data_IF_074584025100
#
_entry.id   IF_074584025100
#
_cell.length_a   1.000
_cell.length_b   1.000
_cell.length_c   1.000
_cell.angle_alpha   90.00
_cell.angle_beta   90.00
_cell.angle_gamma   90.00
#
_symmetry.space_group_name_H-M   'P 1'
#
loop_
_entity.id
_entity.type
_entity.pdbx_description
1 polymer ?
#
# COMPACT_ATOMS: atom_id res chain seq x y z
N UNK A 1 -38.30 -20.82 -52.27
CA UNK A 1 -39.68 -20.71 -51.33
C UNK A 1 -38.38 -20.80 -49.53
N UNK A 2 -37.80 -19.72 -49.42
CA UNK A 2 -36.88 -19.90 -48.16
C UNK A 2 -38.19 -19.62 -46.71
N UNK A 3 -38.43 -19.68 -46.00
CA UNK A 3 -38.63 -19.27 -44.80
C UNK A 3 -37.72 -20.65 -44.05
N UNK A 4 -37.27 -19.77 -42.71
CA UNK A 4 -36.85 -18.47 -41.80
C UNK A 4 -35.91 -18.74 -41.00
N UNK A 5 -35.20 -18.47 -40.77
CA UNK A 5 -33.92 -19.25 -39.43
C UNK A 5 -33.99 -17.66 -38.77
N UNK A 6 -34.57 -18.04 -37.11
CA UNK A 6 -34.36 -16.90 -36.05
C UNK A 6 -33.40 -16.47 -35.74
N UNK A 7 -32.89 -15.38 -36.03
CA UNK A 7 -31.38 -15.03 -35.86
C UNK A 7 -31.85 -13.62 -35.16
N UNK A 8 -31.95 -13.55 -33.57
CA UNK A 8 -31.91 -12.53 -32.82
C UNK A 8 -30.68 -11.27 -33.07
N UNK A 9 -31.73 -10.27 -33.56
CA UNK A 9 -31.33 -8.85 -34.14
C UNK A 9 -30.86 -8.14 -32.39
N UNK A 10 -29.46 -8.26 -32.48
CA UNK A 10 -28.57 -7.27 -31.44
C UNK A 10 -28.49 -5.75 -31.73
N UNK A 11 -29.45 -5.01 -31.48
CA UNK A 11 -29.16 -3.90 -31.99
C UNK A 11 -27.71 -3.23 -31.25
N UNK A 12 -27.13 -2.69 -32.21
CA UNK A 12 -25.71 -1.74 -31.81
C UNK A 12 -26.09 -0.75 -31.22
N UNK A 13 -25.97 -0.34 -30.07
CA UNK A 13 -26.28 0.64 -29.09
C UNK A 13 -24.81 1.89 -29.76
N UNK A 14 -24.84 2.45 -30.84
CA UNK A 14 -23.93 3.32 -31.47
C UNK A 14 -24.28 4.84 -30.07
N UNK A 15 -22.87 4.53 -29.00
CA UNK A 15 -23.07 5.67 -28.16
C UNK A 15 -21.47 6.83 -28.67
N UNK A 16 -22.35 7.73 -29.63
CA UNK A 16 -21.80 9.11 -29.85
C UNK A 16 -22.14 10.41 -28.78
N UNK A 17 -21.27 10.13 -27.56
CA UNK A 17 -21.56 11.22 -27.06
C UNK A 17 -20.74 12.38 -27.34
N UNK A 18 -20.72 13.46 -28.03
CA UNK A 18 -20.30 14.95 -27.79
C UNK A 18 -20.66 16.26 -27.08
N UNK A 19 -19.42 16.98 -26.72
CA UNK A 19 -20.26 17.72 -25.51
C UNK A 19 -20.33 17.48 -24.21
N UNK A 20 -19.14 17.97 -23.18
CA UNK A 20 -19.01 19.70 -23.22
C UNK A 20 -18.02 19.37 -22.28
N UNK A 21 -17.39 21.09 -22.41
CA UNK A 21 -16.01 20.81 -21.16
C UNK A 21 -16.44 20.85 -19.69
N UNK A 22 -15.73 19.95 -19.14
CA UNK A 22 -16.18 19.60 -17.70
C UNK A 22 -15.24 20.85 -17.04
N UNK A 23 -15.69 22.15 -16.90
CA UNK A 23 -15.34 22.77 -15.80
C UNK A 23 -15.02 21.71 -14.42
N UNK A 24 -13.87 22.38 -13.55
CA UNK A 24 -13.53 21.41 -12.47
C UNK A 24 -14.53 20.88 -11.48
N UNK A 25 -14.81 19.61 -11.75
CA UNK A 25 -15.53 18.83 -10.72
C UNK A 25 -14.50 18.26 -9.44
N UNK A 26 -15.31 18.52 -8.54
CA UNK A 26 -14.88 18.32 -6.95
C UNK A 26 -14.17 16.97 -7.21
N UNK A 27 -13.22 16.37 -7.04
CA UNK A 27 -12.51 15.19 -6.59
C UNK A 27 -13.59 14.69 -5.42
N UNK A 28 -14.17 13.90 -6.37
CA UNK A 28 -15.10 13.18 -4.74
C UNK A 28 -14.72 11.92 -4.01
N UNK A 29 -14.64 11.84 -2.80
CA UNK A 29 -14.33 11.25 -1.90
C UNK A 29 -13.76 9.51 -2.19
N UNK A 30 -14.40 9.58 -3.19
CA UNK A 30 -14.06 8.14 -3.80
C UNK A 30 -12.48 8.42 -4.69
N UNK A 31 -12.44 9.26 -5.36
CA UNK A 31 -11.74 9.76 -6.26
C UNK A 31 -10.43 9.95 -5.05
N UNK A 32 -10.53 10.59 -4.06
CA UNK A 32 -9.20 11.25 -3.36
C UNK A 32 -8.41 10.16 -2.51
N UNK A 33 -9.90 9.10 -2.33
CA UNK A 33 -9.52 7.85 -1.63
C UNK A 33 -8.32 7.06 -2.92
N UNK A 34 -8.53 6.85 -4.05
CA UNK A 34 -8.12 6.24 -4.91
C UNK A 34 -6.56 6.86 -5.27
N UNK A 35 -6.80 7.97 -4.92
CA UNK A 35 -5.13 9.47 -5.07
C UNK A 35 -4.31 8.86 -4.05
N UNK A 36 -5.25 8.80 -2.61
CA UNK A 36 -4.06 8.46 -1.55
C UNK A 36 -3.97 6.80 -1.47
N UNK A 37 -4.20 6.07 -2.01
CA UNK A 37 -4.07 4.80 -2.19
C UNK A 37 -2.67 4.52 -3.12
N UNK A 38 -3.04 5.24 -4.31
CA UNK A 38 -2.05 5.47 -5.20
C UNK A 38 -0.63 5.92 -4.78
N UNK A 39 -1.08 7.04 -4.02
CA UNK A 39 0.27 7.69 -3.54
C UNK A 39 1.42 6.62 -2.11
N UNK A 40 0.39 5.79 -2.04
CA UNK A 40 1.16 4.80 -0.70
C UNK A 40 2.16 3.74 -1.69
N UNK A 41 1.93 3.50 -3.33
CA UNK A 41 2.84 2.68 -4.00
C UNK A 41 4.49 2.62 -3.58
N UNK A 42 5.24 3.81 -3.28
CA UNK A 42 6.51 3.13 -2.58
C UNK A 42 6.38 2.53 -1.58
N UNK A 43 5.53 2.24 -0.75
CA UNK A 43 5.99 1.32 0.49
C UNK A 43 4.95 0.11 0.36
N UNK A 44 4.39 -0.41 -0.84
CA UNK A 44 3.98 -1.48 -1.17
C UNK A 44 4.39 -2.22 -2.15
N UNK A 45 5.30 -3.05 -1.72
CA UNK A 45 6.47 -3.65 -1.96
C UNK A 45 6.09 -4.86 -3.07
N UNK A 46 4.69 -5.42 -2.06
CA UNK A 46 3.93 -6.55 -3.14
C UNK A 46 2.72 -6.44 -3.23
N UNK A 47 2.16 -5.37 -4.34
CA UNK A 47 1.27 -4.78 -4.69
C UNK A 47 0.49 -4.74 -3.94
N UNK A 48 -1.42 -4.74 -3.60
CA UNK A 48 -2.03 -4.53 -2.71
C UNK A 48 -2.06 -4.43 -1.61
N UNK A 49 -1.51 -5.59 -0.97
CA UNK A 49 -1.25 -6.21 0.28
C UNK A 49 -0.96 -4.80 1.20
N UNK A 50 -1.93 -5.24 2.53
CA UNK A 50 -0.94 -4.04 3.50
C UNK A 50 -0.81 -4.71 4.58
N UNK A 51 -0.30 -6.61 4.63
CA UNK A 51 0.42 -6.71 5.47
C UNK A 51 2.02 -6.63 5.48
N UNK A 52 2.36 -6.45 4.44
CA UNK A 52 3.74 -5.98 4.35
C UNK A 52 3.69 -4.14 4.90
N UNK A 53 3.09 -2.84 4.19
CA UNK A 53 3.11 -1.85 4.89
C UNK A 53 2.70 -1.65 6.34
N UNK A 54 2.23 -2.78 6.88
CA UNK A 54 1.66 -2.86 8.38
C UNK A 54 3.04 -2.75 9.34
N UNK A 55 4.18 -4.12 8.93
CA UNK A 55 5.07 -4.63 9.22
C UNK A 55 6.02 -3.62 9.12
N UNK A 56 6.31 -2.81 8.10
CA UNK A 56 7.22 -1.49 7.48
C UNK A 56 6.55 -0.39 8.70
N UNK A 57 5.46 -0.32 8.99
CA UNK A 57 4.79 1.08 9.36
C UNK A 57 5.39 0.27 10.84
N UNK A 58 4.88 -0.57 11.29
CA UNK A 58 5.39 -0.36 12.88
C UNK A 58 6.99 -1.17 13.66
N UNK A 59 7.85 -1.59 12.49
CA UNK A 59 8.94 -1.60 12.79
C UNK A 59 9.34 0.14 13.30
N UNK A 60 8.95 0.98 11.94
CA UNK A 60 9.76 2.09 11.93
C UNK A 60 9.18 3.19 13.04
N UNK A 61 8.10 2.70 13.60
CA UNK A 61 6.99 3.44 14.80
C UNK A 61 8.23 3.48 15.97
N UNK A 62 8.46 1.74 16.24
CA UNK A 62 9.03 1.71 17.37
C UNK A 62 10.53 1.80 17.47
N UNK A 63 10.94 1.83 16.16
CA UNK A 63 12.78 2.96 15.82
C UNK A 63 12.52 3.83 16.20
N UNK A 64 11.30 4.61 15.85
CA UNK A 64 11.15 6.58 16.01
C UNK A 64 11.24 6.48 17.47
N UNK A 65 10.23 5.64 18.23
CA UNK A 65 10.08 6.26 19.79
C UNK A 65 11.63 5.20 20.72
N UNK A 66 12.50 4.51 20.11
CA UNK A 66 13.62 4.16 20.39
C UNK A 66 13.76 3.08 20.97
N UNK A 67 12.36 2.21 20.79
CA UNK A 67 12.51 1.13 21.35
C UNK A 67 12.74 0.20 19.69
N UNK A 68 13.56 -1.36 20.38
CA UNK A 68 13.73 -2.31 19.60
C UNK A 68 12.76 -3.44 19.58
N UNK A 69 12.10 -3.79 18.33
CA UNK A 69 10.73 -4.22 18.68
C UNK A 69 11.76 -5.40 17.43
N UNK A 70 11.14 -6.54 18.43
CA UNK A 70 11.14 -8.01 18.28
C UNK A 70 10.32 -8.93 17.71
N UNK A 71 10.64 -10.06 17.13
CA UNK A 71 9.44 -10.62 16.21
C UNK A 71 8.46 -11.34 17.17
N UNK A 72 8.77 -11.63 18.39
CA UNK A 72 7.61 -11.91 19.38
C UNK A 72 6.63 -10.38 19.70
N UNK A 73 6.99 -9.50 19.83
CA UNK A 73 6.20 -8.02 19.67
C UNK A 73 5.42 -7.54 18.51
N UNK A 74 6.02 -8.03 17.57
CA UNK A 74 5.27 -8.08 16.11
C UNK A 74 4.46 -8.61 15.80
N UNK A 75 4.53 -10.02 16.13
CA UNK A 75 3.54 -11.65 15.92
C UNK A 75 2.13 -10.79 16.79
N UNK A 76 2.53 -10.47 18.26
CA UNK A 76 1.24 -10.18 19.16
C UNK A 76 0.52 -8.62 18.59
N UNK A 77 1.53 -7.86 18.22
CA UNK A 77 1.24 -6.41 17.54
C UNK A 77 -0.10 -5.67 16.24
N UNK A 78 0.36 -6.78 15.58
CA UNK A 78 -0.72 -7.07 14.54
C UNK A 78 -2.00 -8.18 13.99
N UNK A 79 -2.65 -7.38 13.70
CA UNK A 79 -4.07 -8.46 13.68
C UNK A 79 -3.77 -9.15 12.27
N UNK A 80 -3.03 -9.98 11.86
CA UNK A 80 -2.79 -11.25 11.35
C UNK A 80 -2.33 -12.08 12.22
N UNK A 81 -2.65 -13.91 11.30
CA UNK A 81 -1.62 -14.62 10.98
C UNK A 81 -0.31 -14.73 11.63
N UNK A 82 -0.22 -15.74 12.32
CA UNK A 82 1.46 -15.45 12.82
C UNK A 82 2.21 -16.30 11.13
N UNK A 83 1.76 -17.18 10.63
CA UNK A 83 2.12 -17.42 9.80
C UNK A 83 2.13 -16.39 8.50
N UNK A 84 1.08 -15.40 8.38
CA UNK A 84 1.26 -14.56 7.37
C UNK A 84 2.28 -13.95 7.70
N UNK A 85 2.44 -13.19 8.86
CA UNK A 85 3.51 -11.99 9.04
C UNK A 85 4.94 -12.66 9.12
N UNK A 86 5.17 -13.97 9.43
CA UNK A 86 5.97 -14.37 9.22
C UNK A 86 6.67 -14.58 7.58
N UNK A 87 5.64 -15.11 7.04
CA UNK A 87 6.00 -15.01 5.42
C UNK A 87 6.23 -13.93 5.12
N UNK A 88 5.14 -12.91 4.94
CA UNK A 88 5.81 -11.29 4.42
C UNK A 88 7.06 -10.87 4.89
N UNK A 89 7.53 -10.75 6.03
CA UNK A 89 8.61 -10.15 7.08
C UNK A 89 9.77 -11.59 6.54
N UNK A 90 9.53 -12.56 5.77
CA UNK A 90 10.70 -13.36 5.23
C UNK A 90 11.28 -12.45 3.89
N UNK A 91 9.90 -12.23 2.94
CA UNK A 91 10.41 -11.27 2.07
C UNK A 91 10.91 -9.84 1.93
N UNK A 92 10.25 -9.34 3.09
CA UNK A 92 10.88 -8.11 3.40
C UNK A 92 12.33 -8.15 3.70
N UNK A 93 12.62 -8.87 4.48
CA UNK A 93 14.21 -9.25 5.54
C UNK A 93 14.94 -9.45 3.80
N UNK A 94 14.35 -10.25 2.95
CA UNK A 94 15.30 -10.69 1.41
C UNK A 94 15.59 -9.76 0.90
N UNK A 95 14.79 -8.46 0.54
CA UNK A 95 14.25 -7.70 -0.16
C UNK A 95 14.86 -6.29 0.15
N UNK A 96 15.59 -6.14 1.63
CA UNK A 96 16.13 -5.56 2.20
C UNK A 96 15.78 -3.90 2.38
N UNK A 97 13.59 -4.31 2.73
CA UNK A 97 13.33 -3.46 3.74
C UNK A 97 13.46 -3.50 5.10
N UNK A 98 14.19 -4.02 5.98
CA UNK A 98 14.58 -4.50 6.96
C UNK A 98 15.62 -4.72 6.88
N UNK A 99 16.13 -5.02 8.26
CA UNK A 99 17.55 -5.44 8.77
C UNK A 99 17.29 -6.02 10.23
N UNK A 100 17.95 -7.08 10.24
CA UNK A 100 17.96 -7.95 11.75
C UNK A 100 19.51 -7.03 12.53
N UNK A 101 19.25 -6.77 13.71
CA UNK A 101 20.38 -6.78 14.93
C UNK A 101 20.07 -6.88 16.27
N UNK A 102 21.45 -7.99 16.63
CA UNK A 102 21.80 -8.31 17.62
C UNK A 102 21.12 -7.39 18.82
N UNK A 103 20.30 -7.31 20.03
CA UNK A 103 20.20 -6.49 21.11
C UNK A 103 21.19 -5.87 21.96
N UNK A 104 22.22 -5.02 22.00
CA UNK A 104 23.13 -5.00 22.97
C UNK A 104 24.15 -6.24 23.63
N UNK A 105 24.03 -6.49 24.49
CA UNK A 105 25.22 -8.25 24.70
C UNK A 105 24.63 -8.99 25.06
N UNK A 106 22.62 -9.30 24.77
CA UNK A 106 22.51 -10.47 24.92
C UNK A 106 22.15 -10.76 23.72
N UNK A 107 23.27 -11.38 22.43
CA UNK A 107 22.78 -11.83 20.59
C UNK A 107 21.99 -13.20 20.77
N UNK A 108 21.17 -13.21 21.77
CA UNK A 108 19.88 -14.34 21.62
C UNK A 108 18.25 -13.39 21.25
N UNK A 109 18.13 -12.01 21.50
CA UNK A 109 17.83 -10.88 21.06
C UNK A 109 17.54 -10.45 19.71
N UNK A 110 17.18 -10.64 18.80
CA UNK A 110 16.98 -10.38 17.56
C UNK A 110 16.04 -9.51 17.32
N UNK A 111 16.30 -8.26 17.12
CA UNK A 111 15.38 -6.88 16.88
C UNK A 111 15.42 -6.68 15.56
N UNK A 112 14.05 -5.99 14.69
CA UNK A 112 13.82 -5.49 13.43
C UNK A 112 14.24 -4.09 13.43
N UNK A 113 14.65 -3.76 12.48
CA UNK A 113 14.99 -1.93 12.15
C UNK A 113 14.77 -1.37 11.17
N UNK A 114 14.58 -0.59 10.89
CA UNK A 114 14.34 0.03 9.50
C UNK A 114 15.22 -0.12 8.45
N UNK A 115 15.33 -0.06 7.34
CA UNK A 115 16.72 -0.09 6.27
C UNK A 115 16.58 1.75 5.47
N UNK A 116 17.72 1.48 4.96
CA UNK A 116 17.41 3.07 4.82
C UNK A 116 16.49 3.65 3.41
N UNK A 117 16.25 2.11 2.65
CA UNK A 117 15.27 1.95 1.33
C UNK A 117 13.63 2.28 2.19
N UNK A 118 13.35 1.63 3.64
CA UNK A 118 12.44 2.06 3.64
C UNK A 118 12.20 3.62 4.18
N UNK A 119 13.69 4.25 4.85
CA UNK A 119 13.10 5.56 5.07
C UNK A 119 12.88 6.60 3.76
N UNK A 120 13.40 5.91 2.79
CA UNK A 120 13.42 6.79 1.44
C UNK A 120 11.83 6.79 0.72
N UNK A 121 11.14 5.28 0.89
CA UNK A 121 10.08 5.02 0.70
C UNK A 121 9.07 6.10 1.36
N UNK A 122 9.12 6.25 2.69
CA UNK A 122 8.26 6.49 3.46
C UNK A 122 8.27 8.33 3.54
N UNK A 123 9.63 8.56 3.21
CA UNK A 123 9.67 9.89 2.86
C UNK A 123 9.11 10.40 1.53
N UNK A 124 9.27 9.02 0.06
CA UNK A 124 8.24 9.72 -0.80
C UNK A 124 7.04 9.59 -0.70
N UNK A 125 6.25 8.61 -0.27
CA UNK A 125 4.92 8.37 0.52
C UNK A 125 4.41 10.12 1.25
N UNK A 126 5.48 10.45 1.95
CA UNK A 126 4.87 11.96 2.89
C UNK A 126 4.69 12.72 1.57
N UNK A 127 5.68 13.25 0.57
CA UNK A 127 5.70 14.09 -0.41
C UNK A 127 3.96 14.32 -0.97
N UNK A 128 4.07 12.63 -1.58
CA UNK A 128 3.02 12.32 -2.33
C UNK A 128 1.48 12.89 -1.93
N UNK A 129 1.10 11.94 -0.55
CA UNK A 129 0.26 12.63 0.15
C UNK A 129 -0.01 13.82 0.59
N UNK A 130 0.82 14.60 1.15
CA UNK A 130 0.86 16.28 1.45
C UNK A 130 0.40 16.82 0.05
N UNK A 131 0.83 16.49 -1.17
CA UNK A 131 0.71 16.99 -2.34
C UNK A 131 -0.79 16.77 -2.80
N UNK A 132 -1.27 15.89 -2.54
CA UNK A 132 -2.86 15.52 -2.86
C UNK A 132 -4.02 16.36 -1.57
N UNK A 133 -3.42 16.27 -0.32
CA UNK A 133 -3.88 17.93 0.56
C UNK A 133 -3.75 18.89 -0.14
N UNK A 134 -2.99 19.22 -0.44
CA UNK A 134 -2.58 21.06 -0.56
C UNK A 134 -3.46 20.79 -2.10
N UNK A 135 -3.70 20.01 -2.97
CA UNK A 135 -4.66 20.52 -4.57
C UNK A 135 -6.07 20.35 -3.84
N UNK A 136 -6.40 19.43 -2.74
CA UNK A 136 -8.13 19.77 -2.46
C UNK A 136 -8.50 20.71 -1.91
N UNK A 137 -9.73 21.69 -2.91
CA UNK A 137 -10.51 23.01 -2.72
C UNK A 137 -10.94 22.88 -1.36
N UNK A 138 -10.96 23.67 -0.30
CA UNK A 138 -11.27 23.50 1.20
C UNK A 138 -12.84 24.10 0.94
#
# INVERSE_FOLDING_TARGET
MRLSSGVDSVQEMHWQGKGTAMDGQRSGDAAFTQELRNALEPVLPYGPSLIPLDILATVALAHEHGNALTMKQLLAGLPYSATGIRYNLAQLLADGWLVKSAHGDDRRLVCLLPSAKMAEAFASVRLQALSLLEQSPH
#
